data_IF_936234165241
#
_entry.id   IF_936234165241
#
_cell.length_a   1.000
_cell.length_b   1.000
_cell.length_c   1.000
_cell.angle_alpha   90.00
_cell.angle_beta   90.00
_cell.angle_gamma   90.00
#
_symmetry.space_group_name_H-M   'P 1'
#
loop_
_entity.id
_entity.type
_entity.pdbx_description
1 polymer ?
#
# COMPACT_ATOMS: atom_id res chain seq x y z
N UNK A 1 11.51 -19.87 2.24
CA UNK A 1 10.34 -20.62 3.49
C UNK A 1 10.20 -19.99 4.90
N UNK A 2 10.28 -19.11 5.60
CA UNK A 2 9.95 -17.93 6.28
C UNK A 2 10.97 -16.88 6.28
N UNK A 3 10.44 -15.59 6.19
CA UNK A 3 11.18 -14.53 6.49
C UNK A 3 11.16 -13.54 7.05
N UNK A 4 10.24 -13.73 8.49
CA UNK A 4 10.40 -13.49 9.87
C UNK A 4 11.65 -14.49 10.60
N UNK A 5 12.53 -14.02 11.24
CA UNK A 5 13.48 -14.45 12.48
C UNK A 5 12.21 -15.29 13.32
N UNK A 6 12.56 -16.43 13.56
CA UNK A 6 11.53 -17.44 14.74
C UNK A 6 12.22 -18.29 14.82
N UNK A 7 11.32 -19.06 16.22
CA UNK A 7 11.76 -20.17 16.69
C UNK A 7 10.57 -21.30 16.53
N UNK A 8 11.11 -22.44 16.46
CA UNK A 8 9.72 -23.54 17.01
C UNK A 8 10.02 -24.59 17.97
N UNK A 9 9.14 -24.60 19.17
CA UNK A 9 9.66 -25.54 20.04
C UNK A 9 10.53 -25.26 20.86
N UNK A 10 11.88 -25.23 20.36
CA UNK A 10 12.74 -24.94 20.81
C UNK A 10 13.74 -23.80 20.79
N UNK A 11 14.18 -23.15 21.41
CA UNK A 11 15.13 -21.77 20.90
C UNK A 11 16.29 -21.97 19.83
N UNK A 12 17.17 -23.52 19.61
CA UNK A 12 17.59 -23.73 19.05
C UNK A 12 17.40 -23.98 17.51
N UNK A 13 15.90 -24.30 17.53
CA UNK A 13 15.27 -24.75 15.97
C UNK A 13 14.31 -23.40 15.87
N UNK A 14 15.09 -22.84 14.70
CA UNK A 14 15.03 -21.44 14.48
C UNK A 14 15.16 -21.72 12.80
N UNK A 15 14.41 -20.66 12.04
CA UNK A 15 14.20 -19.76 10.92
C UNK A 15 15.02 -18.23 11.58
N UNK A 16 16.50 -18.03 10.75
CA UNK A 16 17.00 -16.96 10.75
C UNK A 16 16.45 -16.08 9.88
N UNK A 17 15.50 -16.00 9.34
CA UNK A 17 14.45 -15.25 8.59
C UNK A 17 15.52 -14.67 6.97
N UNK A 18 14.78 -13.74 6.38
CA UNK A 18 15.61 -13.00 5.46
C UNK A 18 16.67 -11.54 5.93
N UNK A 19 17.58 -11.84 5.15
CA UNK A 19 18.76 -10.67 5.08
C UNK A 19 17.86 -8.99 5.08
N UNK A 20 17.07 -9.08 4.30
CA UNK A 20 16.18 -7.51 3.90
C UNK A 20 15.15 -7.86 4.23
N UNK A 21 13.86 -6.88 3.91
CA UNK A 21 12.43 -6.99 3.83
C UNK A 21 12.38 -6.88 2.31
N UNK A 22 11.45 -7.97 1.98
CA UNK A 22 11.27 -8.02 0.47
C UNK A 22 9.72 -7.94 0.18
N UNK A 23 8.88 -7.02 0.73
CA UNK A 23 7.49 -6.89 0.90
C UNK A 23 6.97 -6.20 1.75
N UNK A 24 6.07 -5.59 1.55
CA UNK A 24 5.61 -4.74 2.83
C UNK A 24 5.03 -5.14 3.96
N UNK A 25 4.50 -6.70 4.10
CA UNK A 25 3.82 -7.01 4.98
C UNK A 25 5.08 -7.21 5.87
N UNK A 26 6.59 -6.93 5.58
CA UNK A 26 7.43 -7.55 6.50
C UNK A 26 7.85 -6.03 7.17
N UNK A 27 7.22 -5.18 6.56
CA UNK A 27 7.92 -3.94 7.35
C UNK A 27 8.26 -3.70 9.14
N UNK A 28 7.20 -4.08 9.39
CA UNK A 28 7.37 -4.52 11.47
C UNK A 28 8.41 -5.32 11.82
N UNK A 29 9.35 -6.22 10.69
CA UNK A 29 9.84 -7.36 11.01
C UNK A 29 11.33 -6.60 11.39
N UNK A 30 11.87 -6.94 12.08
CA UNK A 30 13.20 -6.59 12.12
C UNK A 30 14.17 -7.70 11.39
N UNK A 31 15.13 -7.28 10.72
CA UNK A 31 15.77 -8.04 9.81
C UNK A 31 17.40 -7.79 10.53
N UNK A 32 18.35 -9.48 10.14
CA UNK A 32 19.50 -9.71 11.28
C UNK A 32 19.48 -10.84 10.89
N UNK A 33 21.14 -11.45 11.25
CA UNK A 33 21.82 -12.72 11.51
C UNK A 33 21.68 -13.40 12.79
N UNK A 34 21.65 -14.66 12.87
CA UNK A 34 21.75 -15.31 14.03
C UNK A 34 23.33 -15.69 14.15
N UNK A 35 23.85 -15.24 15.51
CA UNK A 35 25.38 -15.78 15.68
C UNK A 35 24.90 -16.51 16.42
N UNK A 36 25.33 -17.72 16.76
CA UNK A 36 25.56 -19.53 17.14
C UNK A 36 27.17 -19.36 18.01
N UNK A 37 27.36 -19.53 19.02
CA UNK A 37 28.08 -20.10 19.25
C UNK A 37 27.97 -21.56 20.35
N UNK A 38 29.08 -22.56 19.43
CA UNK A 38 29.08 -23.42 20.01
C UNK A 38 30.67 -24.07 20.63
N UNK A 39 30.00 -24.62 22.00
CA UNK A 39 31.47 -25.99 22.42
C UNK A 39 31.22 -27.16 22.23
N UNK A 40 31.97 -28.19 22.90
CA UNK A 40 31.88 -29.57 23.15
C UNK A 40 30.82 -29.84 23.74
N UNK A 41 29.87 -29.42 24.50
CA UNK A 41 28.36 -29.27 24.93
C UNK A 41 26.98 -29.57 24.23
N UNK A 42 27.71 -28.51 23.05
CA UNK A 42 26.55 -27.67 22.07
C UNK A 42 26.25 -26.60 21.85
N UNK A 43 25.37 -26.41 21.44
CA UNK A 43 25.13 -24.74 21.82
C UNK A 43 24.94 -23.89 23.18
N UNK A 44 26.19 -22.75 23.35
CA UNK A 44 26.33 -22.22 24.22
C UNK A 44 25.61 -20.90 24.29
N UNK A 45 25.40 -20.10 23.15
CA UNK A 45 24.91 -18.58 23.09
C UNK A 45 24.10 -18.52 21.54
N UNK A 46 23.43 -18.35 21.41
CA UNK A 46 21.95 -17.70 20.46
C UNK A 46 22.31 -15.87 20.76
N UNK A 47 22.63 -15.28 19.38
CA UNK A 47 22.46 -14.24 19.36
C UNK A 47 22.07 -13.50 17.75
N UNK A 48 20.97 -12.35 17.97
CA UNK A 48 20.49 -12.19 17.08
C UNK A 48 21.74 -10.33 16.77
N UNK A 49 21.55 -10.75 15.82
CA UNK A 49 22.43 -9.26 15.59
C UNK A 49 22.22 -8.72 14.41
N UNK A 50 21.03 -7.38 14.64
CA UNK A 50 20.73 -6.51 13.57
C UNK A 50 21.13 -5.85 12.58
N UNK A 51 20.58 -6.18 11.25
CA UNK A 51 21.12 -5.54 9.97
C UNK A 51 20.60 -4.42 9.89
N UNK A 52 21.24 -3.24 9.24
CA UNK A 52 20.71 -1.85 9.44
C UNK A 52 20.78 -1.59 7.77
N UNK A 53 19.01 -1.94 6.84
CA UNK A 53 19.45 -1.42 5.56
C UNK A 53 19.61 0.20 4.80
N UNK A 54 20.37 0.56 4.08
CA UNK A 54 20.67 1.66 3.46
C UNK A 54 19.45 1.99 3.18
N UNK A 55 17.87 1.31 3.14
CA UNK A 55 16.55 1.91 2.69
C UNK A 55 15.61 1.05 3.55
N UNK A 56 14.87 1.18 4.02
CA UNK A 56 14.23 0.77 4.97
C UNK A 56 12.34 0.72 3.58
N UNK A 57 11.76 -0.38 4.80
CA UNK A 57 10.67 -0.60 3.83
C UNK A 57 9.45 0.05 4.73
N UNK A 58 8.76 0.56 4.57
CA UNK A 58 8.05 1.60 5.00
C UNK A 58 6.22 1.39 4.76
N UNK A 59 5.35 1.37 5.47
CA UNK A 59 3.94 2.14 5.46
C UNK A 59 3.47 2.75 5.57
N UNK A 60 3.29 4.39 5.02
CA UNK A 60 2.58 5.48 5.09
C UNK A 60 1.21 5.08 5.26
N UNK A 61 0.53 5.84 5.76
CA UNK A 61 -1.05 6.08 6.14
C UNK A 61 -1.68 7.25 6.44
N UNK A 62 -2.38 7.88 4.94
CA UNK A 62 -3.46 9.49 5.84
C UNK A 62 -3.39 10.22 4.44
N UNK A 63 -3.99 11.48 4.27
CA UNK A 63 -4.11 12.56 3.51
C UNK A 63 -3.23 12.18 2.36
N UNK A 64 -3.63 12.64 1.15
CA UNK A 64 -2.26 13.03 0.66
C UNK A 64 -1.15 14.57 0.73
N UNK A 65 -2.27 15.88 1.24
CA UNK A 65 -1.26 16.58 1.09
C UNK A 65 -0.57 16.79 2.47
N UNK A 66 -1.15 16.20 3.75
CA UNK A 66 -0.21 15.52 4.92
C UNK A 66 1.27 14.86 4.77
N UNK A 67 0.75 13.57 3.84
CA UNK A 67 1.85 12.86 3.47
C UNK A 67 2.84 13.72 2.39
N UNK A 68 2.39 14.88 1.76
CA UNK A 68 3.43 15.63 1.06
C UNK A 68 4.07 16.41 1.76
N UNK A 69 3.66 17.07 2.90
CA UNK A 69 4.10 18.16 3.84
C UNK A 69 5.01 16.93 4.53
N UNK A 70 5.11 16.46 4.95
CA UNK A 70 5.57 15.50 6.00
C UNK A 70 6.85 14.97 5.55
N UNK A 71 6.79 14.20 3.48
CA UNK A 71 7.95 14.20 3.03
C UNK A 71 8.83 14.98 2.92
N UNK A 72 8.17 16.25 2.91
CA UNK A 72 9.46 17.59 2.67
C UNK A 72 10.72 17.45 4.08
N UNK A 73 9.95 17.52 4.96
CA UNK A 73 10.70 17.06 6.15
C UNK A 73 11.78 15.65 6.51
N UNK A 74 10.99 14.54 6.22
CA UNK A 74 11.21 13.33 6.93
C UNK A 74 12.57 12.83 6.34
N UNK A 75 13.66 12.60 7.22
CA UNK A 75 14.86 11.99 6.79
C UNK A 75 15.38 10.92 6.38
N UNK A 76 13.84 10.00 5.75
CA UNK A 76 14.41 8.69 5.76
C UNK A 76 13.33 8.31 4.14
N UNK A 77 13.49 9.75 3.71
CA UNK A 77 12.41 10.12 2.22
C UNK A 77 12.94 9.23 1.06
N UNK A 78 13.65 8.32 1.01
CA UNK A 78 14.24 7.72 -0.01
C UNK A 78 14.02 6.04 0.35
N UNK A 79 13.64 5.79 1.45
CA UNK A 79 12.89 4.43 2.05
C UNK A 79 11.70 3.96 0.72
N UNK A 80 11.78 2.83 0.75
CA UNK A 80 10.72 1.96 -0.47
C UNK A 80 9.46 2.28 0.61
N UNK A 81 8.42 2.87 0.00
CA UNK A 81 7.00 2.97 0.58
C UNK A 81 5.89 2.65 -0.36
N UNK A 82 5.18 1.76 0.64
CA UNK A 82 3.48 2.12 0.16
C UNK A 82 3.10 2.87 0.97
N UNK A 83 2.35 3.63 0.26
CA UNK A 83 1.08 4.49 0.68
C UNK A 83 -0.37 4.36 0.70
N UNK A 84 -1.34 4.66 1.78
CA UNK A 84 -2.52 4.16 1.36
C UNK A 84 -2.59 5.88 1.72
N UNK A 85 -3.74 6.21 0.35
CA UNK A 85 -4.34 7.72 0.99
C UNK A 85 -5.36 7.61 2.02
N UNK A 86 -5.88 7.75 2.56
CA UNK A 86 -7.38 8.19 3.27
C UNK A 86 -8.37 9.04 2.55
N UNK A 87 -8.16 10.03 1.54
CA UNK A 87 -8.55 11.42 0.68
C UNK A 87 -9.60 10.38 0.63
N UNK A 88 -10.86 11.28 0.85
CA UNK A 88 -12.63 10.81 0.17
C UNK A 88 -12.68 11.28 -1.16
N UNK A 89 -11.74 12.00 -1.76
CA UNK A 89 -12.47 12.47 -3.14
C UNK A 89 -11.18 12.24 -4.43
N UNK A 90 -11.74 11.82 -5.22
CA UNK A 90 -11.06 12.12 -6.26
C UNK A 90 -9.29 12.72 -6.20
N UNK A 91 -8.09 12.09 -6.63
CA UNK A 91 -6.55 12.52 -6.32
C UNK A 91 -6.25 12.74 -8.06
N UNK A 92 -6.10 14.00 -8.48
CA UNK A 92 -5.16 13.98 -9.58
C UNK A 92 -4.08 13.66 -9.83
N UNK A 93 -3.14 12.79 -10.18
CA UNK A 93 -1.91 12.28 -9.88
C UNK A 93 -1.22 12.08 -8.65
N UNK A 94 -1.93 11.03 -7.61
CA UNK A 94 -1.51 10.90 -6.52
C UNK A 94 0.24 10.48 -6.44
N UNK A 95 0.11 9.78 -7.26
CA UNK A 95 2.08 9.17 -7.31
C UNK A 95 2.79 9.88 -7.72
N UNK A 96 2.29 10.65 -8.90
CA UNK A 96 3.57 11.72 -8.98
C UNK A 96 3.99 12.92 -7.91
N UNK A 97 2.72 13.21 -7.31
CA UNK A 97 2.71 14.28 -6.41
C UNK A 97 3.33 14.09 -5.16
N UNK A 98 3.07 12.29 -4.67
CA UNK A 98 3.86 11.82 -3.91
C UNK A 98 5.65 11.78 -3.73
N UNK A 99 5.73 11.46 -5.48
CA UNK A 99 6.71 10.86 -5.77
C UNK A 99 8.25 12.20 -5.73
N UNK A 100 7.11 13.37 -6.08
CA UNK A 100 8.11 14.50 -5.18
C UNK A 100 8.59 15.24 -4.24
N UNK A 101 8.10 14.10 -3.23
CA UNK A 101 8.88 14.10 -2.10
C UNK A 101 9.04 13.09 -1.00
N UNK A 102 9.19 11.71 -1.72
CA UNK A 102 9.19 10.14 -1.77
C UNK A 102 9.68 9.49 -3.32
N UNK A 103 10.62 9.77 -3.36
CA UNK A 103 11.33 9.55 -4.67
C UNK A 103 10.93 7.76 -5.01
N UNK A 104 10.70 6.94 -3.83
CA UNK A 104 10.75 5.84 -3.89
C UNK A 104 9.36 5.22 -3.18
N UNK A 105 8.16 5.50 -3.48
CA UNK A 105 6.75 4.96 -3.36
C UNK A 105 6.88 4.13 -4.46
N UNK A 106 6.86 3.02 -4.33
CA UNK A 106 6.84 1.50 -5.22
C UNK A 106 5.41 1.09 -5.31
N UNK A 107 4.42 1.00 -4.09
CA UNK A 107 2.89 0.82 -4.01
C UNK A 107 2.01 2.07 -3.62
N UNK A 108 1.04 2.59 -4.29
CA UNK A 108 -0.19 3.18 -4.14
C UNK A 108 -1.84 2.49 -3.46
N UNK A 109 -1.94 2.68 -2.29
CA UNK A 109 -3.82 2.07 -2.25
C UNK A 109 -4.60 2.94 -1.97
N UNK A 110 -5.70 2.98 -1.84
CA UNK A 110 -6.74 3.98 -1.51
C UNK A 110 -7.95 3.28 -1.16
N UNK A 111 -8.78 3.56 -0.18
CA UNK A 111 -10.00 3.02 0.24
C UNK A 111 -10.85 4.09 -0.95
N UNK A 112 -11.61 1.83 -1.38
CA UNK A 112 -12.77 2.19 -2.50
C UNK A 112 -11.74 1.46 -3.77
N UNK A 113 -10.39 1.29 -4.05
CA UNK A 113 -10.18 1.14 -5.01
C UNK A 113 -9.97 -0.88 -4.89
N UNK A 114 -9.72 -0.89 -3.71
CA UNK A 114 -9.23 -2.60 -3.06
C UNK A 114 -10.40 -3.51 -2.49
N UNK A 115 -11.67 -2.59 -2.46
CA UNK A 115 -12.68 -3.48 -1.86
C UNK A 115 -13.62 -4.41 -2.93
N UNK A 116 -13.28 -4.11 -4.16
CA UNK A 116 -13.65 -4.70 -5.08
C UNK A 116 -12.72 -6.14 -5.42
N UNK A 117 -12.07 -6.46 -4.80
CA UNK A 117 -11.11 -7.95 -4.97
C UNK A 117 -11.89 -9.30 -3.73
N UNK A 118 -12.61 -8.82 -2.61
CA UNK A 118 -12.62 -9.62 -1.61
C UNK A 118 -14.16 -9.71 -0.90
N UNK A 119 -14.81 -9.06 -1.70
CA UNK A 119 -16.47 -9.22 -1.01
C UNK A 119 -17.20 -9.24 -2.21
N UNK A 120 -17.79 -10.18 -2.91
CA UNK A 120 -18.55 -10.85 -3.59
C UNK A 120 -20.19 -10.34 -2.69
N UNK A 121 -20.32 -9.24 -2.57
CA UNK A 121 -22.04 -8.70 -1.87
C UNK A 121 -21.90 -7.25 -1.64
N UNK A 122 -20.99 -6.26 -1.97
CA UNK A 122 -20.94 -4.91 -1.66
C UNK A 122 -21.97 -4.32 -2.55
N UNK A 123 -23.01 -3.96 -2.51
CA UNK A 123 -24.01 -3.39 -3.42
C UNK A 123 -23.36 -2.65 -4.62
N UNK A 124 -23.50 -3.29 -5.69
CA UNK A 124 -23.15 -2.58 -7.28
C UNK A 124 -24.14 -1.63 -6.98
N UNK A 125 -24.85 -0.80 -6.99
CA UNK A 125 -25.54 0.71 -7.23
C UNK A 125 -24.15 1.65 -6.05
N UNK A 126 -23.98 1.08 -4.80
CA UNK A 126 -23.01 1.82 -4.35
C UNK A 126 -21.80 1.77 -4.73
N UNK A 127 -21.31 0.83 -5.38
CA UNK A 127 -20.36 1.10 -6.58
C UNK A 127 -20.20 1.94 -7.88
N UNK A 128 -21.67 2.11 -8.30
CA UNK A 128 -21.62 2.97 -9.59
C UNK A 128 -21.66 4.10 -8.79
N UNK A 129 -22.03 4.02 -7.65
CA UNK A 129 -21.88 5.81 -7.24
C UNK A 129 -21.03 6.39 -6.82
N UNK A 130 -19.88 5.14 -6.31
CA UNK A 130 -18.94 5.44 -5.73
C UNK A 130 -18.09 5.83 -7.22
N UNK A 131 -18.23 4.92 -8.20
CA UNK A 131 -17.37 5.57 -9.68
C UNK A 131 -17.85 7.02 -10.09
N UNK A 132 -18.87 6.93 -10.17
CA UNK A 132 -19.80 8.35 -10.77
C UNK A 132 -19.20 9.65 -9.74
N UNK A 133 -18.85 9.26 -8.36
CA UNK A 133 -19.01 10.47 -8.05
C UNK A 133 -16.95 10.91 -7.83
N UNK A 134 -16.27 10.01 -8.01
CA UNK A 134 -15.02 9.77 -8.28
C UNK A 134 -14.82 10.21 -9.76
N UNK A 135 -15.35 9.90 -10.47
CA UNK A 135 -15.46 10.76 -12.28
C UNK A 135 -15.85 12.48 -11.67
N UNK A 136 -16.47 12.64 -11.31
CA UNK A 136 -17.20 14.36 -11.25
C UNK A 136 -16.00 14.72 -10.42
N UNK A 137 -15.68 14.36 -9.46
CA UNK A 137 -14.70 14.84 -8.60
C UNK A 137 -12.88 14.90 -9.98
N UNK A 138 -13.03 13.93 -10.45
CA UNK A 138 -11.60 13.91 -11.38
C UNK A 138 -12.20 15.10 -12.45
N UNK A 139 -12.91 15.24 -13.05
CA UNK A 139 -13.73 16.40 -14.12
C UNK A 139 -13.88 17.51 -13.04
N UNK A 140 -14.02 17.76 -12.33
CA UNK A 140 -13.78 19.38 -11.46
C UNK A 140 -12.37 19.34 -11.33
N UNK A 141 -11.67 18.50 -11.19
CA UNK A 141 -10.42 19.04 -11.18
C UNK A 141 -9.54 19.23 -12.29
N UNK A 142 -9.91 18.84 -13.33
CA UNK A 142 -9.33 19.13 -15.01
C UNK A 142 -9.98 20.39 -15.71
N UNK A 143 -11.30 20.16 -15.35
CA UNK A 143 -12.16 21.06 -16.31
C UNK A 143 -11.50 22.51 -14.89
N UNK A 144 -11.60 22.94 -14.08
CA UNK A 144 -11.95 23.79 -13.42
C UNK A 144 -13.75 24.25 -13.01
N UNK A 145 -14.70 23.09 -13.52
CA UNK A 145 -15.81 23.43 -13.15
C UNK A 145 -16.76 22.38 -13.07
N UNK A 146 -17.59 21.96 -12.39
CA UNK A 146 -18.46 21.06 -12.11
C UNK A 146 -19.27 20.44 -13.34
N UNK A 147 -19.32 19.01 -13.20
CA UNK A 147 -20.31 18.80 -14.40
C UNK A 147 -21.54 19.36 -14.31
N UNK A 148 -21.93 19.33 -15.89
CA UNK A 148 -23.66 19.35 -15.67
C UNK A 148 -24.01 18.18 -15.49
N UNK A 149 -25.77 18.71 -15.13
CA UNK A 149 -26.84 17.44 -15.24
C UNK A 149 -26.53 16.53 -16.05
N UNK A 150 -26.43 17.27 -17.57
CA UNK A 150 -26.77 16.20 -18.97
C UNK A 150 -25.17 15.38 -18.70
N UNK A 151 -24.08 15.86 -18.79
CA UNK A 151 -23.05 15.17 -18.28
C UNK A 151 -22.94 14.17 -17.29
N UNK A 152 -23.39 14.38 -16.43
CA UNK A 152 -23.67 13.23 -15.42
C UNK A 152 -24.10 12.51 -15.66
N UNK A 153 -25.79 12.53 -16.08
CA UNK A 153 -26.21 11.81 -17.22
C UNK A 153 -25.47 10.71 -18.05
N UNK A 154 -25.17 11.33 -18.69
CA UNK A 154 -24.38 10.34 -19.79
C UNK A 154 -22.93 9.47 -19.01
N UNK A 155 -22.34 10.24 -17.98
CA UNK A 155 -21.53 9.28 -17.55
C UNK A 155 -22.41 8.13 -17.09
N UNK A 156 -22.86 8.59 -16.53
CA UNK A 156 -23.86 7.52 -15.24
C UNK A 156 -24.09 6.32 -16.27
N UNK A 157 -24.78 6.86 -17.56
CA UNK A 157 -25.32 5.92 -18.08
C UNK A 157 -24.26 5.03 -19.00
N UNK A 158 -22.94 5.13 -19.45
CA UNK A 158 -22.11 5.07 -19.85
C UNK A 158 -21.31 3.93 -18.59
N UNK A 159 -21.18 4.33 -17.49
CA UNK A 159 -20.65 3.60 -16.36
C UNK A 159 -21.61 1.96 -16.16
N UNK A 160 -22.56 2.47 -15.93
CA UNK A 160 -24.23 1.18 -16.18
C UNK A 160 -24.01 0.52 -17.39
N UNK A 161 -23.49 0.85 -18.45
CA UNK A 161 -23.46 -0.14 -19.58
C UNK A 161 -21.92 -1.32 -19.81
N UNK A 162 -20.90 -0.20 -19.39
CA UNK A 162 -19.93 -0.78 -19.30
C UNK A 162 -19.65 -2.31 -18.25
N UNK A 163 -20.43 -1.89 -17.16
CA UNK A 163 -21.04 -2.29 -15.76
C UNK A 163 -21.58 -4.19 -16.18
N UNK A 164 -22.70 -4.01 -17.38
CA UNK A 164 -23.01 -5.34 -17.20
C UNK A 164 -22.43 -5.90 -18.85
N UNK A 165 -21.63 -5.10 -19.66
CA UNK A 165 -20.91 -5.95 -20.59
C UNK A 165 -19.38 -6.85 -19.84
N UNK A 166 -19.27 -6.16 -18.71
CA UNK A 166 -18.46 -7.35 -17.40
C UNK A 166 -18.89 -8.41 -17.17
N UNK A 167 -20.30 -8.37 -17.18
CA UNK A 167 -20.89 -9.57 -16.63
C UNK A 167 -21.46 -10.91 -18.02
N UNK A 168 -21.25 -9.96 -19.06
CA UNK A 168 -21.75 -11.08 -20.12
C UNK A 168 -20.45 -12.00 -20.51
N UNK A 169 -19.57 -11.59 -20.25
CA UNK A 169 -18.25 -12.24 -20.39
C UNK A 169 -17.35 -13.08 -19.11
N UNK A 170 -18.03 -13.10 -17.99
CA UNK A 170 -17.30 -13.62 -16.78
C UNK A 170 -18.05 -14.69 -17.05
#
# INVERSE_FOLDING_TARGET
HLHGPQYRGSEHIRYSGSLLKYSFSEASQRKGVTLVDLDATGVTRIEQIPLLPRREVRVLEGELDALIARGRTDPQADDYLLVRLTDRHAILDPMGKLRAVYPNVLHLEKPGMLEARGSQQLDRERLTFSTLDMFSDFFAQTSGEPMTDQQTEAISTLIGELSRDEEAQG
#
